data_IF_638302907349
#
_entry.id   IF_638302907349
#
_cell.length_a   1.000
_cell.length_b   1.000
_cell.length_c   1.000
_cell.angle_alpha   90.00
_cell.angle_beta   90.00
_cell.angle_gamma   90.00
#
_symmetry.space_group_name_H-M   'P 1'
#
loop_
_entity.id
_entity.type
_entity.pdbx_description
1 polymer ?
#
# COMPACT_ATOMS: atom_id res chain seq x y z
N UNK A 1 -22.94 -77.32 33.60
CA UNK A 1 -21.81 -77.02 32.65
C UNK A 1 -21.39 -75.73 32.98
N UNK A 2 -20.27 -75.66 32.98
CA UNK A 2 -19.31 -74.08 33.89
C UNK A 2 -19.45 -72.55 33.79
N UNK A 3 -19.24 -72.08 35.19
CA UNK A 3 -19.43 -71.12 35.65
C UNK A 3 -18.13 -69.81 34.94
N UNK A 4 -18.12 -68.47 35.55
CA UNK A 4 -16.92 -67.82 35.57
C UNK A 4 -17.26 -66.71 33.75
N UNK A 5 -17.35 -65.54 34.22
CA UNK A 5 -16.29 -64.36 35.00
C UNK A 5 -14.85 -64.02 34.60
N UNK A 6 -14.50 -62.62 34.05
CA UNK A 6 -13.41 -61.97 34.18
C UNK A 6 -13.31 -60.96 32.54
N UNK A 7 -14.03 -60.04 33.04
CA UNK A 7 -12.83 -58.63 32.90
C UNK A 7 -11.45 -58.80 32.31
N UNK A 8 -11.35 -57.57 31.24
CA UNK A 8 -10.32 -56.86 31.40
C UNK A 8 -9.06 -57.27 30.87
N UNK A 9 -8.92 -57.08 28.76
CA UNK A 9 -7.34 -56.66 28.54
C UNK A 9 -8.15 -56.29 27.22
N UNK A 10 -8.01 -54.56 26.96
CA UNK A 10 -6.99 -53.74 26.65
C UNK A 10 -5.74 -54.67 26.79
N UNK A 11 -5.26 -53.87 25.56
CA UNK A 11 -3.78 -54.31 25.12
C UNK A 11 -3.42 -54.96 24.29
N UNK A 12 -3.65 -55.18 22.62
CA UNK A 12 -2.97 -55.78 21.55
C UNK A 12 -2.98 -55.25 19.93
N UNK A 13 -3.63 -53.69 20.56
CA UNK A 13 -3.12 -52.91 18.87
C UNK A 13 -2.32 -51.88 19.67
N UNK A 14 -1.03 -51.62 19.92
CA UNK A 14 -0.26 -51.11 19.25
C UNK A 14 1.29 -51.86 19.69
N UNK A 15 1.54 -51.70 18.42
CA UNK A 15 3.03 -52.29 18.13
C UNK A 15 3.07 -52.65 16.39
N UNK A 16 2.50 -51.13 15.65
CA UNK A 16 2.84 -51.24 14.29
C UNK A 16 3.22 -49.90 14.24
N UNK A 17 4.21 -49.22 14.98
CA UNK A 17 4.78 -48.25 15.02
C UNK A 17 6.05 -47.83 14.88
N UNK A 18 7.14 -47.97 13.43
CA UNK A 18 8.20 -47.91 13.15
C UNK A 18 9.03 -48.29 12.12
N UNK A 19 8.30 -47.25 10.62
CA UNK A 19 8.67 -46.97 9.70
C UNK A 19 8.40 -45.84 9.24
N UNK A 20 7.20 -45.76 9.70
CA UNK A 20 6.76 -44.14 8.70
C UNK A 20 8.28 -43.66 9.09
N UNK A 21 9.18 -43.11 8.67
CA UNK A 21 9.93 -42.07 8.78
C UNK A 21 9.73 -40.69 9.69
N UNK A 22 9.85 -40.20 10.39
CA UNK A 22 9.35 -39.12 11.29
C UNK A 22 10.15 -38.32 10.01
N UNK A 23 9.41 -37.34 9.20
CA UNK A 23 10.35 -35.93 8.30
C UNK A 23 9.79 -35.37 9.63
N UNK A 24 11.14 -34.87 10.10
CA UNK A 24 11.19 -33.91 11.15
C UNK A 24 10.22 -33.04 9.83
N UNK A 25 9.14 -31.92 10.59
CA UNK A 25 8.46 -30.98 9.71
C UNK A 25 9.73 -30.02 10.11
N UNK A 26 10.89 -29.42 9.17
CA UNK A 26 11.49 -28.37 9.29
C UNK A 26 10.44 -27.22 10.09
N UNK A 27 11.04 -26.46 10.94
CA UNK A 27 9.93 -25.03 10.87
C UNK A 27 10.12 -24.47 9.60
N UNK A 28 9.08 -23.94 9.68
CA UNK A 28 8.64 -23.23 8.55
C UNK A 28 10.08 -22.23 8.29
N UNK A 29 10.70 -21.92 6.83
CA UNK A 29 11.85 -20.58 6.95
C UNK A 29 10.82 -19.50 6.90
N UNK A 30 12.05 -18.18 7.31
CA UNK A 30 11.00 -17.36 7.10
C UNK A 30 10.34 -16.72 5.86
N UNK A 31 10.39 -16.82 5.04
CA UNK A 31 9.65 -16.85 3.69
C UNK A 31 8.04 -17.89 3.49
N UNK A 32 8.07 -18.95 4.00
CA UNK A 32 7.22 -20.00 4.61
C UNK A 32 6.03 -19.03 6.01
N UNK A 33 6.97 -18.41 6.68
CA UNK A 33 6.37 -17.90 7.98
C UNK A 33 5.72 -16.05 6.77
N UNK A 34 6.25 -15.56 6.57
CA UNK A 34 5.28 -14.58 5.56
C UNK A 34 4.75 -15.00 4.90
N UNK A 35 4.68 -16.27 3.98
CA UNK A 35 3.45 -16.06 2.96
C UNK A 35 1.85 -16.54 4.27
N UNK A 36 2.34 -17.38 5.02
CA UNK A 36 1.46 -17.73 6.26
C UNK A 36 0.74 -16.38 6.53
N UNK A 37 1.79 -15.46 7.53
CA UNK A 37 1.11 -14.60 7.42
C UNK A 37 0.23 -13.29 6.39
N UNK A 38 0.77 -13.19 4.91
CA UNK A 38 -0.13 -12.92 4.04
C UNK A 38 -1.59 -14.01 4.49
N UNK A 39 -1.76 -14.82 3.65
CA UNK A 39 -2.72 -15.91 3.62
C UNK A 39 -3.55 -15.45 4.48
N UNK A 40 -2.88 -15.36 5.77
CA UNK A 40 -3.98 -15.43 7.12
C UNK A 40 -4.35 -13.81 7.36
N UNK A 41 -3.91 -12.37 6.90
CA UNK A 41 -4.51 -11.30 6.77
C UNK A 41 -4.86 -10.95 5.55
N UNK A 42 -4.51 -11.81 4.44
CA UNK A 42 -5.39 -11.32 3.36
C UNK A 42 -7.31 -12.51 3.70
N UNK A 43 -7.04 -13.48 4.33
CA UNK A 43 -8.44 -14.37 4.23
C UNK A 43 -8.93 -13.63 5.45
N UNK A 44 -8.31 -12.85 6.73
CA UNK A 44 -9.38 -12.47 7.71
C UNK A 44 -9.91 -10.73 6.69
N UNK A 45 -9.22 -10.55 5.87
CA UNK A 45 -9.93 -9.33 5.37
C UNK A 45 -10.62 -9.51 4.35
N UNK A 46 -11.18 -10.78 3.66
CA UNK A 46 -11.81 -11.11 2.88
C UNK A 46 -13.25 -12.00 3.96
N UNK A 47 -12.97 -12.19 5.05
CA UNK A 47 -13.81 -12.98 5.97
C UNK A 47 -14.69 -12.01 6.52
N UNK A 48 -13.76 -11.00 7.17
CA UNK A 48 -14.56 -10.07 7.30
C UNK A 48 -15.54 -9.09 6.38
N UNK A 49 -15.00 -9.06 5.12
CA UNK A 49 -15.86 -8.63 3.96
C UNK A 49 -17.35 -9.02 3.73
N UNK A 50 -17.21 -10.41 3.98
CA UNK A 50 -18.29 -11.42 3.53
C UNK A 50 -18.87 -11.39 4.88
N UNK A 51 -18.37 -11.50 6.30
CA UNK A 51 -19.61 -11.29 7.22
C UNK A 51 -20.23 -9.75 7.22
N UNK A 52 -19.46 -8.91 6.83
CA UNK A 52 -20.51 -7.43 6.85
C UNK A 52 -21.69 -7.64 5.43
N UNK A 53 -20.98 -8.45 4.35
CA UNK A 53 -22.27 -8.19 3.28
C UNK A 53 -23.09 -9.47 3.95
N UNK A 54 -23.39 -10.05 4.55
CA UNK A 54 -24.15 -11.36 5.20
C UNK A 54 -24.89 -10.22 6.26
N UNK A 55 -23.89 -9.79 7.13
CA UNK A 55 -24.95 -8.97 8.69
C UNK A 55 -25.99 -7.86 7.83
N UNK A 56 -25.27 -7.24 6.74
CA UNK A 56 -26.40 -5.91 5.87
C UNK A 56 -27.41 -6.66 5.38
N UNK A 57 -27.47 -7.95 4.83
CA UNK A 57 -28.37 -8.78 4.18
C UNK A 57 -29.54 -9.04 5.46
N UNK A 58 -28.84 -9.65 7.03
CA UNK A 58 -30.02 -9.84 7.32
C UNK A 58 -30.89 -9.62 8.05
N UNK A 59 -29.90 -8.48 8.63
CA UNK A 59 -30.14 -7.41 9.78
C UNK A 59 -30.56 -6.51 9.09
N UNK A 60 -30.40 -6.13 7.61
CA UNK A 60 -31.33 -5.03 7.05
C UNK A 60 -30.17 -3.46 7.76
N UNK A 61 -29.18 -3.74 7.73
CA UNK A 61 -28.07 -2.57 8.19
C UNK A 61 -27.32 -1.91 7.29
N UNK A 62 -26.74 -0.97 7.18
CA UNK A 62 -25.88 -0.17 6.01
C UNK A 62 -24.37 0.41 6.48
N UNK A 63 -23.78 -1.14 6.95
CA UNK A 63 -22.28 -1.31 7.42
C UNK A 63 -21.57 -0.95 6.62
N UNK A 64 -20.85 0.16 6.51
CA UNK A 64 -20.01 0.71 4.64
C UNK A 64 -18.53 1.01 5.57
N UNK A 65 -17.49 -0.28 5.18
CA UNK A 65 -16.16 0.52 5.54
C UNK A 65 -15.66 1.14 4.43
N UNK A 66 -14.47 2.23 4.81
CA UNK A 66 -13.72 3.49 3.74
C UNK A 66 -13.50 2.62 2.71
N UNK A 67 -14.16 3.76 1.64
CA UNK A 67 -14.07 3.25 -0.05
C UNK A 67 -12.29 3.02 -0.41
N UNK A 68 -11.85 3.75 0.13
CA UNK A 68 -10.38 3.82 0.41
C UNK A 68 -9.75 2.03 0.66
N UNK A 69 -10.55 1.38 1.50
CA UNK A 69 -9.87 0.42 2.49
C UNK A 69 -9.26 -0.89 1.33
N UNK A 70 -10.39 -1.16 0.70
CA UNK A 70 -9.60 -2.19 -0.41
C UNK A 70 -9.72 -2.11 -1.36
N UNK A 71 -9.38 -0.54 -2.29
CA UNK A 71 -8.12 -0.09 -2.77
C UNK A 71 -7.04 0.13 -2.83
N UNK A 72 -6.62 0.57 -1.22
CA UNK A 72 -5.14 0.19 -0.44
C UNK A 72 -4.87 -1.35 -0.31
N UNK A 73 -5.13 -1.95 0.16
CA UNK A 73 -5.05 -3.51 0.03
C UNK A 73 -4.60 -4.39 -1.44
N UNK A 74 -5.43 -3.62 -2.15
CA UNK A 74 -5.10 -4.09 -3.68
C UNK A 74 -3.81 -3.99 -4.34
N UNK A 75 -3.75 -2.02 -3.58
CA UNK A 75 -2.55 -1.87 -4.22
C UNK A 75 -1.18 -2.08 -3.46
N UNK A 76 -1.11 -2.44 -2.13
CA UNK A 76 -0.40 -3.04 -1.48
C UNK A 76 0.07 -4.46 -2.14
N UNK A 77 -0.88 -5.32 -2.28
CA UNK A 77 -0.74 -6.91 -2.70
C UNK A 77 -0.17 -6.73 -3.72
N UNK A 78 -0.34 -6.10 -5.25
CA UNK A 78 0.39 -5.61 -6.25
C UNK A 78 1.41 -5.31 -6.19
N UNK A 79 1.98 -4.51 -5.08
CA UNK A 79 3.27 -3.83 -4.91
C UNK A 79 4.36 -5.24 -4.11
N UNK A 80 3.79 -5.67 -3.44
CA UNK A 80 4.14 -6.31 -2.46
C UNK A 80 4.63 -7.79 -2.81
N UNK A 81 3.56 -8.49 -3.53
CA UNK A 81 3.47 -9.93 -4.04
C UNK A 81 2.88 -10.42 -5.67
N UNK A 82 2.69 -8.79 -6.48
CA UNK A 82 2.37 -8.99 -7.94
C UNK A 82 1.09 -9.63 -8.12
N UNK A 83 0.33 -9.57 -6.96
CA UNK A 83 -1.29 -10.28 -6.92
C UNK A 83 -2.34 -9.30 -6.99
N UNK A 84 -3.61 -8.69 -7.40
CA UNK A 84 -4.77 -8.45 -6.79
C UNK A 84 -5.36 -9.38 -5.63
N UNK A 85 -6.12 -8.56 -5.27
CA UNK A 85 -6.64 -9.01 -3.84
C UNK A 85 -7.75 -10.07 -4.28
N UNK A 86 -8.19 -10.00 -5.51
CA UNK A 86 -9.35 -11.01 -5.75
C UNK A 86 -8.33 -12.31 -6.51
N UNK A 87 -7.18 -11.99 -7.07
CA UNK A 87 -6.48 -12.76 -7.46
C UNK A 87 -6.12 -13.73 -6.87
N UNK A 88 -5.67 -13.37 -5.14
CA UNK A 88 -5.01 -14.05 -4.53
C UNK A 88 -6.16 -14.66 -3.51
N UNK A 89 -7.45 -13.89 -2.96
CA UNK A 89 -8.57 -14.66 -2.72
C UNK A 89 -8.72 -15.98 -3.45
N UNK A 90 -9.14 -15.81 -4.92
CA UNK A 90 -8.99 -16.83 -5.77
C UNK A 90 -7.80 -17.96 -5.65
N UNK A 91 -7.20 -17.88 -5.96
CA UNK A 91 -5.77 -18.61 -5.82
C UNK A 91 -5.75 -19.46 -4.69
N UNK A 92 -6.22 -19.44 -3.27
CA UNK A 92 -5.97 -19.91 -2.30
C UNK A 92 -7.22 -20.55 -1.95
N UNK A 93 -7.98 -20.72 -2.86
CA UNK A 93 -9.46 -21.43 -3.36
C UNK A 93 -10.01 -21.44 -1.88
N UNK A 94 -10.26 -20.99 -0.98
CA UNK A 94 -11.18 -21.06 0.18
C UNK A 94 -12.32 -20.25 0.09
N UNK A 95 -12.84 -19.97 -1.34
CA UNK A 95 -14.06 -18.92 -1.02
C UNK A 95 -15.62 -19.37 -0.47
N UNK A 96 -15.54 -21.29 -0.63
CA UNK A 96 -16.72 -21.57 0.09
C UNK A 96 -16.43 -21.60 1.47
N UNK A 97 -14.96 -22.28 1.89
CA UNK A 97 -14.83 -22.17 3.18
C UNK A 97 -15.09 -20.62 4.17
N UNK A 98 -14.75 -19.74 3.25
CA UNK A 98 -14.52 -18.43 3.68
C UNK A 98 -16.52 -17.97 3.86
N UNK A 99 -17.16 -18.14 3.02
CA UNK A 99 -18.47 -17.89 2.92
C UNK A 99 -19.45 -18.93 4.74
N UNK A 100 -18.68 -20.13 4.77
CA UNK A 100 -19.50 -20.91 5.85
C UNK A 100 -18.85 -20.17 7.10
N UNK A 101 -17.64 -19.71 7.17
CA UNK A 101 -16.98 -19.11 8.12
C UNK A 101 -17.82 -17.64 8.62
N UNK A 102 -18.17 -16.91 7.61
CA UNK A 102 -18.52 -15.77 7.46
C UNK A 102 -19.88 -16.30 8.28
N UNK A 103 -20.91 -16.65 7.46
CA UNK A 103 -22.21 -17.45 8.25
C UNK A 103 -21.83 -17.87 9.39
N UNK A 104 -21.25 -18.61 10.14
CA UNK A 104 -21.26 -19.30 11.47
C UNK A 104 -21.14 -18.01 12.28
N UNK A 105 -20.06 -16.93 12.48
CA UNK A 105 -19.57 -15.81 12.88
C UNK A 105 -21.06 -14.78 12.59
N UNK A 106 -21.84 -14.90 11.71
CA UNK A 106 -22.87 -14.05 11.60
C UNK A 106 -24.12 -14.94 12.26
N UNK A 107 -24.08 -15.74 12.34
CA UNK A 107 -25.13 -16.61 13.24
C UNK A 107 -24.83 -16.89 14.74
N UNK A 108 -23.87 -16.43 14.77
CA UNK A 108 -23.47 -16.43 16.77
C UNK A 108 -23.55 -15.20 17.55
N UNK A 109 -22.78 -14.05 16.21
CA UNK A 109 -23.53 -12.40 16.52
C UNK A 109 -24.59 -12.24 17.04
N UNK A 110 -25.72 -12.71 15.93
CA UNK A 110 -27.29 -12.85 16.29
C UNK A 110 -27.33 -13.84 17.30
N UNK A 111 -27.12 -14.63 17.51
CA UNK A 111 -27.42 -15.55 18.73
C UNK A 111 -27.85 -15.04 20.01
N UNK A 112 -26.41 -14.33 19.90
CA UNK A 112 -25.23 -14.17 21.97
C UNK A 112 -26.37 -12.67 21.95
N UNK A 113 -26.19 -11.94 21.21
CA UNK A 113 -27.40 -10.74 21.51
C UNK A 113 -29.03 -10.66 21.30
N UNK A 114 -29.70 -12.08 20.88
CA UNK A 114 -30.78 -11.71 20.81
C UNK A 114 -31.62 -11.49 19.65
N UNK A 115 -31.13 -11.49 18.24
CA UNK A 115 -31.63 -11.43 17.23
C UNK A 115 -30.58 -9.82 16.74
N UNK A 116 -30.56 -8.88 16.04
CA UNK A 116 -30.52 -8.38 15.06
C UNK A 116 -30.36 -6.75 15.99
N UNK A 117 -29.88 -6.53 17.49
CA UNK A 117 -29.74 -5.48 18.26
C UNK A 117 -28.55 -4.71 17.47
N UNK A 118 -29.24 -3.25 17.40
CA UNK A 118 -28.54 -2.49 17.06
C UNK A 118 -26.80 -2.12 17.60
N UNK A 119 -27.14 -1.73 19.18
CA UNK A 119 -26.06 -1.24 19.32
C UNK A 119 -24.67 -2.18 19.81
N UNK A 120 -25.06 -3.92 19.78
CA UNK A 120 -24.28 -4.81 19.93
C UNK A 120 -23.26 -5.17 18.23
N UNK A 121 -24.39 -4.73 17.28
CA UNK A 121 -23.82 -5.12 16.18
C UNK A 121 -22.89 -4.15 15.70
N UNK A 122 -23.23 -2.49 15.99
CA UNK A 122 -22.48 -1.38 15.66
C UNK A 122 -21.02 -1.60 16.29
N UNK A 123 -21.15 -1.91 17.63
CA UNK A 123 -19.85 -2.33 18.23
C UNK A 123 -19.17 -3.56 17.53
N UNK A 124 -19.58 -4.44 17.18
CA UNK A 124 -19.18 -5.30 16.29
C UNK A 124 -18.66 -4.99 15.14
N UNK A 125 -19.08 -4.29 14.47
CA UNK A 125 -18.76 -3.99 13.03
C UNK A 125 -17.62 -3.13 13.09
N UNK A 126 -17.74 -2.26 14.41
CA UNK A 126 -16.66 -1.02 14.81
C UNK A 126 -15.32 -1.82 15.06
N UNK A 127 -14.99 -2.86 15.86
CA UNK A 127 -14.14 -3.75 16.36
C UNK A 127 -13.41 -4.57 15.20
N UNK A 128 -14.42 -4.63 14.28
CA UNK A 128 -13.60 -5.45 12.96
C UNK A 128 -12.83 -4.48 12.26
N UNK A 129 -13.40 -3.72 12.08
CA UNK A 129 -13.27 -2.70 10.98
C UNK A 129 -11.37 -1.88 11.74
N UNK A 130 -11.47 -1.58 13.19
CA UNK A 130 -10.72 -1.42 13.77
C UNK A 130 -9.61 -2.13 13.51
N UNK A 131 -9.63 -3.81 13.98
CA UNK A 131 -8.64 -4.44 14.03
C UNK A 131 -8.28 -4.77 12.10
N UNK A 132 -9.29 -4.47 11.31
CA UNK A 132 -9.11 -4.21 9.91
C UNK A 132 -7.92 -3.27 9.13
N UNK A 133 -7.96 -2.22 10.06
CA UNK A 133 -7.40 -0.99 9.52
C UNK A 133 -6.18 -1.06 10.61
N UNK A 134 -5.84 -1.53 11.38
CA UNK A 134 -4.53 -0.99 12.93
C UNK A 134 -3.46 -2.73 13.26
N UNK A 135 -4.04 -3.64 12.16
CA UNK A 135 -3.64 -4.78 12.24
C UNK A 135 -3.18 -5.54 10.72
N UNK A 136 -4.63 -5.79 10.34
CA UNK A 136 -4.34 -6.20 8.65
C UNK A 136 -3.45 -5.26 7.97
N UNK A 137 -4.46 -4.24 7.30
CA UNK A 137 -3.77 -3.25 6.77
C UNK A 137 -2.51 -2.82 7.08
N UNK A 138 -2.14 -2.50 8.39
CA UNK A 138 -0.45 -2.25 9.11
C UNK A 138 0.30 -3.20 8.58
N UNK A 139 -0.01 -4.49 8.64
CA UNK A 139 1.18 -5.69 8.11
C UNK A 139 1.15 -5.57 7.15
N UNK A 140 -0.02 -4.83 5.74
CA UNK A 140 0.82 -4.82 4.49
C UNK A 140 1.63 -3.60 4.19
N UNK A 141 1.18 -2.53 4.25
CA UNK A 141 1.84 -1.20 5.15
C UNK A 141 3.33 -1.87 5.28
N UNK A 142 3.72 -2.97 5.72
CA UNK A 142 4.91 -2.70 6.29
C UNK A 142 6.03 -3.22 4.91
N UNK A 143 5.64 -3.47 3.64
CA UNK A 143 6.28 -3.86 2.50
C UNK A 143 6.70 -4.69 2.77
N UNK A 144 6.79 -5.97 3.28
CA UNK A 144 7.63 -7.05 2.96
C UNK A 144 6.76 -8.11 1.90
N UNK A 145 8.03 -8.12 1.15
CA UNK A 145 8.07 -8.44 -0.10
C UNK A 145 7.80 -10.29 -0.29
N UNK A 146 6.84 -10.38 -0.63
CA UNK A 146 6.73 -11.91 -0.95
C UNK A 146 6.72 -12.41 -2.73
N UNK A 147 8.30 -12.83 -2.34
CA UNK A 147 8.63 -14.13 -4.16
C UNK A 147 8.25 -15.39 -3.91
N UNK A 148 8.45 -16.04 -4.64
CA UNK A 148 7.96 -17.28 -5.29
C UNK A 148 6.50 -18.31 -5.41
N UNK A 149 5.57 -16.75 -5.42
CA UNK A 149 4.45 -17.00 -5.97
C UNK A 149 4.46 -17.98 -7.16
N UNK A 150 3.41 -18.49 -7.85
CA UNK A 150 3.24 -18.44 -8.95
C UNK A 150 2.97 -16.84 -9.41
N UNK A 151 3.63 -17.25 -10.98
CA UNK A 151 3.58 -15.51 -11.67
C UNK A 151 2.22 -15.52 -12.66
N UNK A 152 1.56 -14.21 -11.83
CA UNK A 152 0.23 -13.64 -12.95
C UNK A 152 0.96 -13.06 -13.81
N UNK A 153 0.52 -13.57 -15.60
CA UNK A 153 0.71 -13.17 -16.73
C UNK A 153 0.20 -11.79 -17.00
N UNK A 154 0.51 -11.03 -17.54
CA UNK A 154 0.09 -9.77 -17.21
C UNK A 154 0.93 -9.03 -19.06
N UNK A 155 -0.56 -9.11 -19.99
CA UNK A 155 -0.02 -8.02 -20.96
C UNK A 155 0.35 -6.62 -20.69
N UNK A 156 0.53 -5.78 -21.74
CA UNK A 156 1.14 -4.03 -21.53
C UNK A 156 -0.58 -3.58 -22.02
N UNK A 157 -1.59 -4.58 -22.72
CA UNK A 157 -2.78 -3.63 -22.97
C UNK A 157 -3.36 -4.03 -21.47
N UNK A 158 -3.37 -5.17 -20.85
CA UNK A 158 -4.26 -5.38 -19.41
C UNK A 158 -3.63 -3.85 -18.47
N UNK A 159 -2.37 -4.25 -18.26
CA UNK A 159 -1.70 -2.90 -17.65
C UNK A 159 -2.76 -1.78 -18.17
N UNK A 160 -2.43 -1.36 -19.06
CA UNK A 160 -3.16 0.08 -19.43
C UNK A 160 -4.97 0.08 -18.82
N UNK A 161 -5.40 -0.63 -19.70
CA UNK A 161 -6.44 -1.07 -19.01
C UNK A 161 -6.83 -0.48 -17.35
N UNK A 162 -6.35 -1.33 -16.81
CA UNK A 162 -6.06 -1.25 -15.44
C UNK A 162 -5.58 0.58 -15.07
N UNK A 163 -4.56 0.87 -15.93
CA UNK A 163 -4.06 2.00 -15.40
C UNK A 163 -5.41 3.31 -15.54
N UNK A 164 -5.63 3.62 -16.86
CA UNK A 164 -7.03 4.01 -17.12
C UNK A 164 -8.57 3.67 -16.40
N UNK A 165 -8.58 2.48 -15.98
CA UNK A 165 -9.59 2.26 -14.54
C UNK A 165 -9.28 2.62 -13.23
N UNK A 166 -8.02 3.06 -13.00
CA UNK A 166 -7.78 3.77 -11.81
C UNK A 166 -7.55 5.15 -12.08
N UNK A 167 -7.42 5.80 -13.16
CA UNK A 167 -7.25 7.23 -13.43
C UNK A 167 -8.72 7.62 -13.26
N UNK A 168 -9.58 7.13 -13.63
CA UNK A 168 -11.35 7.65 -13.41
C UNK A 168 -11.93 7.32 -12.11
N UNK A 169 -11.30 6.59 -11.54
CA UNK A 169 -11.29 6.23 -9.98
C UNK A 169 -10.48 6.51 -8.62
N UNK A 170 -9.58 7.47 -9.23
CA UNK A 170 -8.69 8.21 -8.15
C UNK A 170 -8.88 8.33 -7.21
N UNK A 171 -10.45 8.96 -7.27
CA UNK A 171 -10.73 10.16 -6.00
C UNK A 171 -10.88 8.68 -4.56
N UNK A 172 -11.19 7.36 -5.09
CA UNK A 172 -11.02 6.48 -4.07
C UNK A 172 -9.14 5.64 -3.62
N UNK A 173 -8.86 5.76 -4.29
CA UNK A 173 -7.54 5.53 -4.33
C UNK A 173 -6.64 6.11 -2.88
N UNK A 174 -5.46 4.95 -2.74
CA UNK A 174 -4.51 5.52 -1.62
C UNK A 174 -3.66 6.60 -2.52
N UNK A 175 -3.05 7.26 -1.34
CA UNK A 175 -1.86 8.37 -1.59
C UNK A 175 -1.23 7.64 -2.61
N UNK A 176 -0.64 6.45 -2.07
CA UNK A 176 0.48 5.89 -3.47
C UNK A 176 -0.01 5.72 -4.21
N UNK A 177 -0.60 4.75 -4.63
CA UNK A 177 -1.34 4.92 -6.00
C UNK A 177 -1.63 5.96 -6.30
N UNK A 178 -2.71 7.37 -6.50
CA UNK A 178 -2.51 8.52 -6.82
C UNK A 178 -0.84 9.44 -7.14
N UNK A 179 -0.16 8.88 -6.67
CA UNK A 179 1.54 9.19 -6.65
C UNK A 179 1.69 8.77 -7.82
N UNK A 180 1.86 7.06 -7.94
CA UNK A 180 2.52 6.24 -8.97
C UNK A 180 1.65 6.56 -10.61
N UNK A 181 0.12 6.60 -10.33
CA UNK A 181 -0.28 6.95 -11.54
C UNK A 181 0.03 8.29 -12.01
N UNK A 182 -0.12 9.80 -10.83
CA UNK A 182 0.03 10.85 -11.45
C UNK A 182 1.81 11.15 -12.07
N UNK A 183 2.82 10.39 -11.68
CA UNK A 183 3.94 9.65 -11.98
C UNK A 183 4.39 9.28 -13.41
N UNK A 184 3.52 8.36 -14.09
CA UNK A 184 3.19 7.62 -14.83
C UNK A 184 2.81 8.86 -15.95
N UNK A 185 2.06 9.45 -15.59
CA UNK A 185 1.02 10.45 -16.43
C UNK A 185 2.67 11.86 -17.25
N UNK A 186 3.24 11.68 -15.94
CA UNK A 186 4.55 12.69 -16.41
C UNK A 186 5.46 12.06 -17.20
N UNK A 187 5.77 10.84 -16.45
CA UNK A 187 7.08 10.42 -17.25
C UNK A 187 6.72 9.16 -18.19
N UNK A 188 5.93 8.29 -18.80
CA UNK A 188 5.41 8.00 -19.17
C UNK A 188 5.70 6.19 -19.28
N UNK A 189 5.72 5.93 -17.98
CA UNK A 189 6.26 4.61 -17.38
C UNK A 189 5.34 4.45 -16.31
N UNK A 190 4.74 3.31 -16.19
CA UNK A 190 4.03 2.67 -14.67
C UNK A 190 4.33 1.29 -14.18
N UNK A 191 4.86 1.44 -13.07
CA UNK A 191 4.78 0.17 -12.60
C UNK A 191 3.18 -0.43 -12.07
N UNK A 192 2.70 -1.39 -12.47
CA UNK A 192 1.62 -1.92 -12.26
C UNK A 192 2.04 -2.72 -10.81
N UNK A 193 2.75 -3.49 -10.72
CA UNK A 193 2.66 -4.73 -9.53
C UNK A 193 4.51 -4.47 -9.48
N UNK A 194 4.60 -5.57 -8.32
CA UNK A 194 6.03 -5.81 -8.34
C UNK A 194 7.21 -6.49 -9.26
N UNK A 195 6.14 -7.25 -10.25
CA UNK A 195 7.00 -7.69 -11.76
C UNK A 195 6.41 -7.18 -12.42
N UNK A 196 5.29 -6.39 -13.00
CA UNK A 196 5.13 -5.70 -14.08
C UNK A 196 5.05 -4.33 -14.40
N UNK A 197 5.97 -3.98 -15.41
CA UNK A 197 5.70 -2.34 -16.06
C UNK A 197 5.38 -2.92 -17.14
N UNK A 198 4.62 -1.09 -17.38
CA UNK A 198 4.30 -0.84 -18.82
C UNK A 198 5.10 0.72 -18.73
N UNK A 199 5.72 0.12 -20.38
CA UNK A 199 7.02 1.74 -20.63
C UNK A 199 6.14 2.88 -21.74
N UNK A 200 4.80 2.00 -22.06
CA UNK A 200 4.01 2.75 -22.83
C UNK A 200 2.85 3.79 -22.67
N UNK A 201 2.76 4.05 -21.35
CA UNK A 201 1.84 5.11 -20.90
C UNK A 201 1.97 6.53 -22.13
N UNK A 202 0.73 7.06 -22.18
CA UNK A 202 0.86 8.48 -23.08
C UNK A 202 1.06 9.02 -22.14
N UNK A 203 1.90 10.14 -22.16
CA UNK A 203 2.18 11.33 -20.96
C UNK A 203 1.06 12.22 -21.74
N UNK A 204 0.42 12.94 -20.24
CA UNK A 204 -1.05 13.73 -20.03
C UNK A 204 -0.24 14.58 -18.85
N UNK A 205 0.36 15.68 -18.79
CA UNK A 205 0.97 16.42 -17.73
C UNK A 205 -0.39 17.02 -17.50
N UNK A 206 -1.12 17.36 -18.37
CA UNK A 206 -3.14 18.16 -17.84
C UNK A 206 -3.59 17.07 -16.52
N UNK A 207 -3.59 15.98 -17.16
CA UNK A 207 -4.26 14.98 -15.83
C UNK A 207 -3.52 14.38 -14.86
N UNK A 208 -1.93 14.48 -14.99
CA UNK A 208 -1.11 14.53 -14.06
C UNK A 208 -0.89 15.26 -13.05
N UNK A 209 -0.82 16.64 -13.67
CA UNK A 209 -1.49 18.19 -12.35
C UNK A 209 -3.06 17.77 -11.74
N UNK A 210 -3.83 17.40 -12.17
CA UNK A 210 -5.21 17.19 -11.72
C UNK A 210 -4.81 15.98 -10.48
N UNK A 211 -4.28 15.19 -10.78
CA UNK A 211 -3.69 14.12 -9.43
C UNK A 211 -3.10 14.55 -9.03
N UNK A 212 -1.88 15.37 -8.95
CA UNK A 212 -0.52 15.82 -8.02
C UNK A 212 -1.80 17.08 -6.98
N UNK A 213 -2.61 17.99 -7.82
CA UNK A 213 -3.40 19.04 -7.13
C UNK A 213 -4.39 17.88 -5.96
N UNK A 214 -5.23 16.88 -6.57
CA UNK A 214 -5.81 16.27 -5.53
C UNK A 214 -5.20 15.56 -4.43
N UNK A 215 -4.05 15.36 -4.84
CA UNK A 215 -2.78 14.43 -3.76
C UNK A 215 -2.89 15.45 -2.70
N UNK A 216 -2.74 16.78 -3.57
CA UNK A 216 -2.30 17.62 -2.31
C UNK A 216 -3.72 18.04 -1.50
N UNK A 217 -4.44 17.94 -2.07
CA UNK A 217 -5.83 18.84 -1.09
C UNK A 217 -6.40 17.61 -0.39
N UNK A 218 -6.81 16.69 -0.32
CA UNK A 218 -6.51 15.81 0.24
C UNK A 218 -5.66 15.14 1.29
N UNK A 219 -4.75 15.17 1.10
CA UNK A 219 -3.69 14.05 1.75
C UNK A 219 -2.78 14.92 2.46
N UNK A 220 -2.84 16.52 2.23
CA UNK A 220 -1.39 17.78 2.42
C UNK A 220 -0.23 16.70 2.94
N UNK A 221 0.45 16.41 1.55
CA UNK A 221 1.67 15.68 2.19
C UNK A 221 2.94 16.67 2.05
N UNK A 222 4.07 16.53 2.42
CA UNK A 222 5.35 17.27 1.83
C UNK A 222 5.48 17.18 0.01
N UNK A 223 5.91 15.69 -0.24
CA UNK A 223 6.03 15.05 -1.42
C UNK A 223 4.74 14.88 -2.53
N UNK A 224 3.59 15.28 -2.44
CA UNK A 224 2.67 15.79 -3.45
C UNK A 224 3.00 17.31 -3.90
N UNK A 225 3.29 18.27 -2.90
CA UNK A 225 3.40 19.41 -3.44
C UNK A 225 5.05 19.60 -4.47
N UNK A 226 5.66 18.40 -3.69
CA UNK A 226 6.93 18.56 -4.58
C UNK A 226 7.07 17.72 -6.22
N UNK A 227 6.11 16.88 -6.00
CA UNK A 227 5.85 16.40 -7.86
C UNK A 227 4.73 17.09 -8.37
N UNK A 228 3.92 17.95 -7.91
CA UNK A 228 3.23 18.97 -8.45
C UNK A 228 4.49 20.31 -8.77
N UNK A 229 4.99 20.67 -7.90
CA UNK A 229 6.00 21.54 -8.82
C UNK A 229 6.69 20.99 -9.59
N UNK A 230 7.58 19.83 -9.79
CA UNK A 230 8.05 19.26 -10.89
C UNK A 230 6.79 19.42 -12.04
N UNK A 231 5.74 18.76 -11.81
CA UNK A 231 4.89 18.82 -13.28
C UNK A 231 4.79 19.89 -14.03
N UNK A 232 4.34 21.14 -12.95
CA UNK A 232 4.32 22.36 -13.40
C UNK A 232 5.44 23.09 -13.88
N UNK A 233 6.97 23.07 -13.62
CA UNK A 233 7.91 23.84 -13.92
C UNK A 233 8.00 24.21 -14.76
N UNK A 234 7.80 23.73 -16.15
CA UNK A 234 7.56 24.31 -17.43
C UNK A 234 7.02 25.07 -18.26
N UNK A 235 5.61 24.79 -17.63
CA UNK A 235 4.33 25.89 -18.44
C UNK A 235 3.77 26.83 -17.43
N UNK A 236 4.04 26.79 -16.08
CA UNK A 236 3.73 27.83 -14.94
C UNK A 236 4.44 27.96 -13.79
N UNK A 237 5.63 28.26 -14.04
CA UNK A 237 7.13 28.22 -13.07
C UNK A 237 6.06 28.83 -11.56
N UNK A 238 5.32 30.41 -11.45
CA UNK A 238 5.09 30.93 -10.52
C UNK A 238 4.65 29.61 -9.26
N UNK A 239 3.55 29.04 -10.27
CA UNK A 239 2.66 27.91 -9.22
C UNK A 239 3.49 26.85 -9.12
N UNK A 240 4.68 26.05 -9.58
CA UNK A 240 5.32 25.15 -9.93
C UNK A 240 6.32 25.68 -8.27
N UNK A 241 6.97 27.48 -8.07
CA UNK A 241 7.57 27.64 -7.08
C UNK A 241 6.82 27.40 -5.76
N UNK A 242 5.83 28.06 -5.88
CA UNK A 242 4.64 27.88 -4.82
C UNK A 242 4.18 26.53 -4.52
N UNK A 243 4.04 25.70 -5.22
CA UNK A 243 4.23 23.97 -4.50
C UNK A 243 5.88 23.65 -4.49
N UNK A 244 6.76 24.14 -4.66
CA UNK A 244 8.50 23.71 -3.79
C UNK A 244 8.49 24.17 -2.63
N UNK A 245 8.01 25.78 -2.00
CA UNK A 245 7.62 26.28 -1.00
C UNK A 245 7.17 25.66 -0.11
N UNK A 246 5.73 25.10 -0.56
CA UNK A 246 4.81 24.54 0.82
C UNK A 246 5.23 23.18 1.03
N UNK A 247 6.16 22.40 -0.13
CA UNK A 247 6.79 21.35 -0.01
C UNK A 247 8.06 21.57 1.12
N UNK A 248 8.74 22.45 0.85
CA UNK A 248 10.05 22.81 1.65
C UNK A 248 9.54 23.70 2.85
N UNK A 249 8.52 24.27 3.31
CA UNK A 249 8.21 24.88 4.57
C UNK A 249 7.57 23.38 5.51
N UNK A 250 7.28 22.40 4.97
CA UNK A 250 6.43 21.19 5.48
C UNK A 250 7.77 19.51 5.50
N UNK A 251 8.89 20.57 5.61
CA UNK A 251 9.74 19.58 6.16
C UNK A 251 10.65 18.40 4.35
N UNK A 252 10.45 18.93 3.66
CA UNK A 252 10.69 17.60 2.25
C UNK A 252 12.10 18.34 2.32
N UNK A 253 12.82 17.49 2.19
CA UNK A 253 14.02 17.38 2.17
C UNK A 253 14.43 18.01 0.68
N UNK A 254 13.83 17.39 -0.32
CA UNK A 254 14.13 17.01 -1.87
C UNK A 254 13.79 18.49 -2.03
N UNK A 255 12.58 19.14 -1.75
CA UNK A 255 11.95 20.40 -1.69
C UNK A 255 12.96 21.63 -1.26
N UNK A 256 13.53 21.02 -0.04
CA UNK A 256 14.55 22.25 0.66
C UNK A 256 15.63 21.81 -0.26
N UNK A 257 16.54 21.46 -0.46
CA UNK A 257 17.71 21.10 -1.57
C UNK A 257 17.20 22.11 -3.02
N UNK A 258 15.85 21.73 -3.50
CA UNK A 258 15.85 22.34 -4.89
C UNK A 258 15.92 23.88 -4.95
N UNK A 259 15.06 24.32 -3.57
CA UNK A 259 14.91 25.91 -3.37
C UNK A 259 16.20 26.65 -3.04
N UNK A 260 17.19 25.58 -2.46
CA UNK A 260 18.48 26.31 -1.89
C UNK A 260 19.02 26.38 -3.14
N UNK A 261 18.86 25.51 -3.88
CA UNK A 261 19.80 25.67 -5.33
C UNK A 261 19.28 26.79 -6.19
N UNK A 262 17.82 26.86 -6.17
CA UNK A 262 16.87 28.06 -6.88
C UNK A 262 17.76 29.29 -6.57
N UNK A 263 17.51 29.70 -4.83
CA UNK A 263 17.37 30.68 -4.71
C UNK A 263 19.41 31.09 -4.89
N UNK A 264 20.40 30.24 -4.82
CA UNK A 264 21.57 30.17 -5.32
C UNK A 264 21.56 30.68 -6.94
N UNK A 265 21.15 30.08 -7.64
CA UNK A 265 20.78 30.91 -9.33
C UNK A 265 20.05 31.55 -9.13
N UNK A 266 19.74 32.41 -8.51
CA UNK A 266 19.39 34.00 -8.31
C UNK A 266 20.16 34.86 -7.76
N UNK A 267 21.51 34.62 -7.35
CA UNK A 267 22.74 34.86 -6.36
C UNK A 267 21.55 35.55 -4.46
N UNK A 268 20.91 35.03 -4.49
CA UNK A 268 20.46 35.15 -2.85
C UNK A 268 20.81 33.85 -1.98
N UNK A 269 22.28 34.39 -1.44
CA UNK A 269 22.86 33.05 -1.06
C UNK A 269 22.23 33.36 0.66
N UNK A 270 22.10 34.54 1.00
CA UNK A 270 21.16 33.69 2.59
C UNK A 270 20.04 32.98 2.89
N UNK A 271 19.67 32.85 1.50
CA UNK A 271 18.47 31.71 1.10
C UNK A 271 18.59 30.45 0.97
N UNK A 272 19.75 30.77 0.11
CA UNK A 272 19.97 29.48 -0.59
C UNK A 272 20.53 28.69 1.32
N UNK A 273 21.68 29.14 1.65
CA UNK A 273 22.41 28.82 2.58
C UNK A 273 21.42 28.15 3.89
N UNK A 274 20.81 29.03 3.77
CA UNK A 274 19.22 28.58 4.33
C UNK A 274 19.00 27.10 4.62
N UNK A 275 18.09 27.00 3.22
CA UNK A 275 17.70 26.09 2.92
C UNK A 275 18.11 25.06 2.42
N UNK A 276 19.65 24.99 2.06
CA UNK A 276 20.43 23.84 1.82
C UNK A 276 20.87 23.52 3.53
N UNK A 277 21.70 24.28 4.28
CA UNK A 277 21.70 23.83 5.62
C UNK A 277 19.95 23.27 6.14
N UNK A 278 19.20 23.69 6.34
CA UNK A 278 17.29 22.84 6.46
C UNK A 278 17.38 21.42 6.23
N UNK A 279 17.95 20.80 4.68
CA UNK A 279 17.76 19.77 3.81
C UNK A 279 18.78 18.89 4.52
N UNK A 280 19.98 19.36 5.15
CA UNK A 280 21.20 18.55 5.94
C UNK A 280 20.27 18.04 7.25
N UNK A 281 19.65 18.70 7.97
CA UNK A 281 18.85 18.56 9.10
C UNK A 281 17.88 17.64 8.58
N UNK A 282 17.30 17.91 7.65
CA UNK A 282 16.14 17.27 7.56
C UNK A 282 16.48 15.76 6.65
N UNK A 283 17.57 15.57 6.83
CA UNK A 283 18.29 14.29 6.30
C UNK A 283 18.51 13.70 4.68
N UNK A 284 19.18 15.44 4.04
CA UNK A 284 19.54 15.19 2.83
C UNK A 284 21.13 14.99 3.13
N UNK A 285 21.53 14.14 1.58
CA UNK A 285 22.35 13.59 1.73
C UNK A 285 23.74 14.51 1.93
N UNK A 286 24.83 15.09 2.87
CA UNK A 286 25.70 16.32 2.43
C UNK A 286 26.57 16.17 1.77
N UNK A 287 27.18 15.18 1.02
CA UNK A 287 27.92 15.62 -0.01
C UNK A 287 26.92 16.17 -0.98
N UNK A 288 25.85 15.61 -1.53
CA UNK A 288 24.87 16.65 -2.86
C UNK A 288 24.90 18.05 -1.85
N UNK A 289 25.19 18.50 -1.09
CA UNK A 289 24.35 19.63 -0.82
C UNK A 289 25.96 20.13 -0.72
N UNK A 290 27.44 19.97 0.04
CA UNK A 290 28.63 20.23 -0.38
C UNK A 290 29.24 20.46 -1.60
N UNK A 291 28.72 19.91 -2.50
CA UNK A 291 28.95 19.84 -4.15
C UNK A 291 28.06 20.81 -4.29
N UNK A 292 26.88 21.61 -4.14
CA UNK A 292 26.32 22.95 -4.86
C UNK A 292 27.04 23.47 -3.97
N UNK A 293 27.68 23.82 -2.75
CA UNK A 293 28.35 24.63 -2.16
C UNK A 293 29.43 24.83 -2.98
N UNK A 294 30.45 23.85 -3.48
CA UNK A 294 31.85 23.69 -4.26
C UNK A 294 31.39 24.39 -5.69
N UNK A 295 30.02 24.03 -6.42
CA UNK A 295 29.87 24.75 -7.83
C UNK A 295 29.75 25.89 -7.50
N UNK A 296 29.00 26.83 -5.86
CA UNK A 296 28.82 28.29 -6.08
C UNK A 296 30.00 28.93 -5.62
N UNK A 297 30.88 28.62 -5.52
CA UNK A 297 32.17 28.92 -4.77
C UNK A 297 32.93 28.71 -6.17
N UNK A 298 32.92 27.92 -6.84
CA UNK A 298 33.72 27.99 -7.65
C UNK A 298 33.20 28.18 -9.34
N UNK A 299 32.20 28.18 -9.54
CA UNK A 299 31.45 28.92 -10.62
C UNK A 299 30.43 29.93 -10.73
N UNK A 300 30.46 30.29 -9.48
CA UNK A 300 29.69 31.31 -8.91
C UNK A 300 27.95 30.85 -8.80
N UNK A 301 27.44 29.91 -9.42
CA UNK A 301 26.20 29.45 -9.10
C UNK A 301 26.29 28.00 -9.68
N UNK A 302 25.29 27.28 -9.36
CA UNK A 302 25.28 25.85 -9.43
C UNK A 302 24.89 25.49 -11.15
N UNK A 303 25.29 24.05 -11.15
CA UNK A 303 25.29 23.41 -12.82
C UNK A 303 24.36 23.67 -13.24
N UNK A 304 23.64 23.36 -12.50
CA UNK A 304 22.01 23.02 -13.01
C UNK A 304 21.15 24.07 -13.39
N UNK A 305 21.57 25.39 -13.47
CA UNK A 305 20.66 26.37 -13.15
C UNK A 305 20.75 26.83 -14.86
N UNK A 306 19.60 27.09 -15.38
CA UNK A 306 19.53 27.10 -16.74
C UNK A 306 18.12 28.29 -16.64
N UNK A 307 18.02 29.42 -17.20
CA UNK A 307 17.10 30.72 -17.00
C UNK A 307 17.23 30.89 -15.46
N UNK A 308 17.72 30.54 -14.54
CA UNK A 308 17.44 31.08 -13.51
C UNK A 308 16.81 29.71 -12.45
N UNK A 309 16.12 29.06 -13.64
CA UNK A 309 15.71 27.68 -12.88
C UNK A 309 16.54 26.58 -12.76
N UNK A 310 16.30 25.01 -11.62
CA UNK A 310 17.06 24.44 -11.51
C UNK A 310 16.18 23.52 -11.90
N UNK A 311 17.51 22.25 -13.17
CA UNK A 311 17.14 21.04 -13.86
C UNK A 311 17.08 20.11 -13.32
#
# INVERSE_FOLDING_TARGET
>A
MFRFVFSSALLSILLLSASVKRVYAQAPSEMEQLAMQYARVIGQIELINVAFTQMNARCETDFITSAKFLPEVDYLLRKNMDYRFDEFVHWMEGAAETRLLATQMVDEVIAEHGGCDSSALTHWFRYLTELNEQENLAFLRQNKLLFGLPKVARSEHKIQLAFNAKINDYQNLPYQEIHDLASALDQGSYRYSLLSLSQSIIKDSTKAQTLWQFAVDEFDKPGAYYALGKSLQEHAKDKALGAFKQSAQKGYRFAETWLGTYYACHNNMPQASFWLEKAKQDGAEPEYIDDIYAEIDELGTPTNCVDGWVY
#
